data_IF_733782962014
#
_entry.id   IF_733782962014
#
_cell.length_a   1.000
_cell.length_b   1.000
_cell.length_c   1.000
_cell.angle_alpha   90.00
_cell.angle_beta   90.00
_cell.angle_gamma   90.00
#
_symmetry.space_group_name_H-M   'P 1'
#
loop_
_entity.id
_entity.type
_entity.pdbx_description
1 polymer ?
#
# COMPACT_ATOMS: atom_id res chain seq x y z
N UNK A 1 90.50 2.71 -16.44
CA UNK A 1 90.20 2.83 -15.10
C UNK A 1 88.64 2.25 -15.18
N UNK A 2 88.55 1.46 -14.28
CA UNK A 2 86.71 0.73 -14.43
C UNK A 2 86.02 2.27 -13.28
N UNK A 3 85.00 2.58 -13.67
CA UNK A 3 83.97 3.24 -12.67
C UNK A 3 82.80 2.93 -13.49
N UNK A 4 81.99 2.04 -13.21
CA UNK A 4 80.58 1.64 -12.46
C UNK A 4 79.48 1.57 -12.65
N UNK A 5 78.37 1.28 -13.15
CA UNK A 5 76.94 0.77 -13.09
C UNK A 5 76.09 1.72 -11.53
N UNK A 6 75.06 2.04 -11.76
CA UNK A 6 73.76 2.06 -10.93
C UNK A 6 72.56 2.85 -11.94
N UNK A 7 71.42 1.56 -11.97
CA UNK A 7 70.88 1.90 -12.74
C UNK A 7 69.50 1.67 -11.46
N UNK A 8 68.42 2.24 -11.49
CA UNK A 8 67.24 2.91 -10.96
C UNK A 8 66.04 2.40 -11.85
N UNK A 9 65.71 1.26 -12.00
CA UNK A 9 64.30 0.50 -12.35
C UNK A 9 62.74 1.12 -11.31
N UNK A 10 62.19 2.22 -11.65
CA UNK A 10 61.33 2.36 -10.85
C UNK A 10 60.20 1.63 -11.00
N UNK A 11 59.75 0.60 -10.38
CA UNK A 11 58.78 -0.24 -10.26
C UNK A 11 57.58 0.28 -9.52
N UNK A 12 56.32 0.60 -11.01
CA UNK A 12 55.31 1.08 -9.69
C UNK A 12 54.44 0.07 -9.95
N UNK A 13 54.07 0.08 -8.31
CA UNK A 13 52.86 -1.05 -7.69
C UNK A 13 51.68 -0.49 -8.09
N UNK A 14 50.73 -1.14 -9.00
CA UNK A 14 49.22 -0.75 -8.81
C UNK A 14 48.53 -1.82 -8.09
N UNK A 15 48.08 -1.49 -7.09
CA UNK A 15 47.34 -2.16 -5.65
C UNK A 15 45.86 -2.35 -6.67
N UNK A 16 45.48 -3.19 -7.07
CA UNK A 16 43.96 -3.76 -7.61
C UNK A 16 42.82 -4.16 -6.27
N UNK A 17 42.48 -2.96 -6.05
CA UNK A 17 41.53 -2.93 -4.65
C UNK A 17 40.14 -4.13 -5.15
N UNK A 18 39.84 -5.26 -4.95
CA UNK A 18 38.34 -5.97 -4.87
C UNK A 18 37.73 -5.42 -3.83
N UNK A 19 36.83 -4.85 -4.67
CA UNK A 19 35.66 -3.98 -3.84
C UNK A 19 34.84 -5.12 -3.94
N UNK A 20 34.26 -5.98 -2.88
CA UNK A 20 33.80 -6.96 -2.47
C UNK A 20 32.35 -5.80 -2.22
N UNK A 21 31.51 -6.34 -3.31
CA UNK A 21 29.99 -5.95 -3.18
C UNK A 21 28.77 -6.97 -2.56
N UNK A 22 28.96 -6.33 -1.39
CA UNK A 22 27.59 -7.18 -0.18
C UNK A 22 26.74 -6.71 -0.90
N UNK A 23 25.91 -8.04 -1.35
CA UNK A 23 24.24 -8.05 -1.78
C UNK A 23 23.75 -8.10 -0.34
N UNK A 24 22.89 -7.03 -0.12
CA UNK A 24 22.17 -6.90 0.62
C UNK A 24 20.96 -7.79 0.40
N UNK A 25 20.84 -9.01 1.26
CA UNK A 25 19.21 -9.51 1.15
C UNK A 25 18.18 -8.73 1.03
N UNK A 26 16.75 -9.20 0.47
CA UNK A 26 15.50 -8.50 0.95
C UNK A 26 15.41 -7.89 2.40
N UNK A 27 15.04 -6.43 2.64
CA UNK A 27 15.21 -5.63 3.92
C UNK A 27 13.91 -6.24 4.40
N UNK A 28 13.70 -6.21 5.56
CA UNK A 28 12.44 -6.66 6.15
C UNK A 28 11.44 -5.04 6.01
N UNK A 29 10.31 -5.81 5.47
CA UNK A 29 9.39 -4.72 5.28
C UNK A 29 9.21 -3.60 6.40
N UNK A 30 9.17 -2.10 6.58
CA UNK A 30 9.37 -1.21 7.69
C UNK A 30 7.79 -1.94 8.77
N UNK A 31 8.47 -1.63 9.71
CA UNK A 31 7.12 -2.08 10.72
C UNK A 31 6.13 -2.04 10.84
N UNK A 32 5.50 -0.87 9.90
CA UNK A 32 4.31 0.04 9.45
C UNK A 32 3.87 -0.40 8.59
N UNK A 33 4.16 -1.60 7.70
CA UNK A 33 3.84 -2.06 6.39
C UNK A 33 3.14 -3.66 6.34
N UNK A 34 1.98 -3.54 5.86
CA UNK A 34 1.18 -4.77 5.62
C UNK A 34 2.64 -5.64 4.96
N UNK A 35 2.71 -7.19 6.12
CA UNK A 35 3.82 -7.99 5.55
C UNK A 35 3.61 -8.74 4.61
N UNK A 36 2.74 -9.13 3.84
CA UNK A 36 3.06 -9.76 2.46
C UNK A 36 2.77 -8.91 1.10
N UNK A 37 2.53 -7.33 1.28
CA UNK A 37 2.28 -6.16 0.23
C UNK A 37 2.98 -5.14 0.53
N UNK A 38 3.99 -5.17 1.67
CA UNK A 38 4.56 -4.05 1.95
C UNK A 38 3.63 -2.68 1.63
N UNK A 39 2.45 -2.17 1.82
CA UNK A 39 1.90 -1.62 1.62
C UNK A 39 1.67 -0.58 3.21
N UNK A 40 1.65 0.80 3.15
CA UNK A 40 1.89 1.10 4.36
C UNK A 40 0.43 2.60 4.20
N UNK A 41 -0.15 2.72 5.52
CA UNK A 41 -1.04 4.21 4.98
C UNK A 41 -0.09 5.71 4.51
N UNK A 42 -0.39 5.92 3.36
CA UNK A 42 -0.28 6.99 2.77
C UNK A 42 -0.46 8.15 3.73
N UNK A 43 0.49 9.24 3.98
CA UNK A 43 0.44 10.63 4.57
C UNK A 43 -0.66 11.56 3.86
N UNK A 44 -1.32 11.70 4.29
CA UNK A 44 -2.23 13.07 4.06
C UNK A 44 -3.55 12.69 3.68
N UNK A 45 -3.63 11.01 3.96
CA UNK A 45 -4.88 10.36 3.09
C UNK A 45 -5.87 11.00 3.79
N UNK A 46 -6.66 11.62 4.71
CA UNK A 46 -7.64 12.21 5.06
C UNK A 46 -8.42 13.24 4.46
N UNK A 47 -7.23 14.00 3.42
CA UNK A 47 -7.42 15.24 2.91
C UNK A 47 -7.50 14.61 1.06
N UNK A 48 -7.78 13.48 1.27
CA UNK A 48 -8.05 13.17 -0.05
C UNK A 48 -9.40 13.09 -0.53
N UNK A 49 -10.09 12.82 -1.91
CA UNK A 49 -11.19 12.98 -2.28
C UNK A 49 -11.77 11.87 -2.24
N UNK A 50 -13.28 12.15 -1.84
CA UNK A 50 -14.47 11.04 -1.12
C UNK A 50 -14.62 10.38 -2.70
N UNK A 51 -15.09 9.18 -1.89
CA UNK A 51 -15.31 8.55 -3.24
C UNK A 51 -16.85 7.78 -2.98
N UNK A 52 -17.08 7.30 -1.88
CA UNK A 52 -18.78 6.96 -1.21
C UNK A 52 -18.34 6.08 0.17
N UNK A 53 -19.82 6.26 1.21
CA UNK A 53 -19.91 5.73 1.80
C UNK A 53 -20.33 4.46 1.75
N UNK A 54 -20.11 3.41 3.12
CA UNK A 54 -20.58 2.36 2.60
C UNK A 54 -21.38 1.69 4.49
N UNK A 55 -22.00 0.84 4.34
CA UNK A 55 -22.73 0.21 5.64
C UNK A 55 -22.29 -0.70 5.45
N UNK A 56 -21.55 -1.75 6.72
CA UNK A 56 -21.47 -3.45 6.75
C UNK A 56 -22.29 -3.42 8.09
N UNK A 57 -23.09 -4.45 7.74
CA UNK A 57 -24.60 -4.73 8.86
C UNK A 57 -23.67 -5.88 10.09
N UNK A 58 -24.18 -6.21 10.70
CA UNK A 58 -24.14 -7.07 12.04
C UNK A 58 -23.16 -8.47 11.43
N UNK A 59 -22.29 -8.98 11.73
CA UNK A 59 -21.54 -8.29 12.82
C UNK A 59 -20.31 -7.14 13.53
N UNK A 60 -20.05 -6.86 11.89
CA UNK A 60 -19.23 -5.89 12.27
C UNK A 60 -19.71 -4.79 12.15
N UNK A 61 -21.18 -3.92 12.14
CA UNK A 61 -22.09 -2.63 12.38
C UNK A 61 -20.75 -2.03 12.73
N UNK A 62 -20.68 -1.30 11.19
CA UNK A 62 -19.67 -0.11 10.98
C UNK A 62 -20.39 0.85 9.98
N UNK A 63 -19.96 1.88 9.96
CA UNK A 63 -19.69 2.97 9.17
C UNK A 63 -18.62 2.73 8.07
N UNK A 64 -18.49 3.19 6.56
CA UNK A 64 -17.01 3.10 6.11
C UNK A 64 -17.33 4.70 5.31
N UNK A 65 -16.01 4.91 4.79
CA UNK A 65 -15.94 5.72 4.11
C UNK A 65 -14.96 5.91 2.45
N UNK A 66 -14.76 5.91 1.82
CA UNK A 66 -13.67 5.54 0.73
C UNK A 66 -12.88 6.46 0.58
N UNK A 67 -11.76 7.26 0.89
CA UNK A 67 -10.84 7.65 -0.25
C UNK A 67 -9.92 7.75 -0.88
N UNK A 68 -9.89 8.54 -2.32
CA UNK A 68 -8.78 8.26 -3.34
C UNK A 68 -8.23 9.23 -3.63
N UNK A 69 -6.82 9.04 -3.93
CA UNK A 69 -5.93 9.69 -4.44
C UNK A 69 -6.16 10.46 -5.71
N UNK A 70 -5.93 11.47 -6.63
CA UNK A 70 -6.71 11.88 -8.01
C UNK A 70 -6.38 10.95 -9.24
N UNK A 71 -5.04 9.96 -8.94
CA UNK A 71 -5.24 8.82 -9.79
C UNK A 71 -6.74 8.02 -10.10
N UNK A 72 -6.79 7.26 -8.62
CA UNK A 72 -8.01 6.97 -8.30
C UNK A 72 -9.62 7.74 -8.65
N UNK A 73 -9.80 8.71 -8.72
CA UNK A 73 -10.61 9.73 -8.51
C UNK A 73 -11.10 10.13 -10.39
N UNK A 74 -9.93 10.17 -10.90
CA UNK A 74 -9.87 10.46 -12.54
C UNK A 74 -9.87 8.95 -12.97
N UNK A 75 -9.58 7.95 -12.89
CA UNK A 75 -10.37 6.62 -13.21
C UNK A 75 -11.71 6.28 -13.05
N UNK A 76 -11.99 6.86 -11.99
CA UNK A 76 -13.61 6.38 -11.42
C UNK A 76 -14.14 7.38 -12.87
N UNK A 77 -14.15 8.51 -12.64
CA UNK A 77 -14.89 9.85 -13.70
C UNK A 77 -14.84 9.80 -14.79
N UNK A 78 -13.57 8.83 -15.35
CA UNK A 78 -13.62 8.56 -16.72
C UNK A 78 -14.08 6.89 -17.10
N UNK A 79 -14.29 6.63 -16.35
CA UNK A 79 -14.70 4.74 -16.14
C UNK A 79 -13.40 4.01 -16.76
N UNK A 80 -12.35 4.35 -16.15
CA UNK A 80 -11.22 3.71 -16.70
C UNK A 80 -11.22 2.10 -15.86
N UNK A 81 -11.23 1.02 -16.26
CA UNK A 81 -10.79 -0.37 -15.93
C UNK A 81 -9.79 -0.59 -16.84
N UNK A 82 -8.76 -1.49 -16.31
CA UNK A 82 -7.97 -1.69 -14.82
C UNK A 82 -7.94 -0.36 -14.54
N UNK A 83 -7.76 -0.04 -13.03
CA UNK A 83 -7.58 1.34 -12.37
C UNK A 83 -5.91 1.14 -12.98
N UNK A 84 -5.78 2.58 -12.84
CA UNK A 84 -4.31 2.80 -13.75
C UNK A 84 -2.97 2.58 -12.58
N UNK A 85 -1.80 2.14 -12.98
CA UNK A 85 -0.67 1.99 -11.91
C UNK A 85 -0.91 3.67 -11.35
N UNK A 86 -0.34 3.63 -9.54
CA UNK A 86 -0.48 5.17 -8.88
C UNK A 86 -1.55 4.60 -8.03
N UNK A 87 -3.13 3.86 -8.59
CA UNK A 87 -4.40 4.46 -8.06
C UNK A 87 -4.51 3.81 -6.65
N UNK A 88 -4.60 4.98 -5.34
CA UNK A 88 -4.71 4.26 -4.21
C UNK A 88 -6.31 4.29 -3.71
N UNK A 89 -6.46 3.62 -3.09
CA UNK A 89 -7.77 3.43 -2.17
C UNK A 89 -7.82 3.39 -0.77
N UNK A 90 -8.23 4.38 -0.08
CA UNK A 90 -8.09 4.23 1.07
C UNK A 90 -9.70 3.79 1.76
N UNK A 91 -9.79 3.05 2.70
CA UNK A 91 -10.94 2.72 3.26
C UNK A 91 -11.19 2.83 4.76
N UNK A 92 -11.86 3.88 4.91
CA UNK A 92 -11.92 3.89 6.76
C UNK A 92 -13.28 3.60 7.62
N UNK A 93 -13.46 2.73 8.01
CA UNK A 93 -13.91 2.16 9.06
C UNK A 93 -14.37 2.75 10.51
N UNK A 94 -15.72 2.81 10.81
CA UNK A 94 -15.41 2.93 12.34
C UNK A 94 -16.72 2.10 12.73
N UNK A 95 -16.90 2.22 14.26
CA UNK A 95 -18.38 1.41 14.66
C UNK A 95 -19.57 2.74 14.39
N UNK A 96 -20.68 1.62 13.77
CA UNK A 96 -21.75 2.62 13.92
C UNK A 96 -22.23 2.87 15.07
N UNK A 97 -22.57 4.37 15.33
CA UNK A 97 -23.42 4.92 16.79
C UNK A 97 -24.62 5.32 16.53
N UNK A 98 -25.31 5.62 16.96
CA UNK A 98 -26.58 6.19 17.15
C UNK A 98 -26.25 7.78 17.68
N UNK A 99 -26.85 8.62 16.46
CA UNK A 99 -26.72 10.19 16.94
C UNK A 99 -27.59 10.62 18.46
N UNK A 100 -26.25 11.34 19.43
CA UNK A 100 -27.03 12.05 20.35
C UNK A 100 -27.74 13.55 19.86
N UNK A 101 -27.26 13.80 18.88
CA UNK A 101 -27.98 15.34 18.33
C UNK A 101 -29.12 15.40 17.34
N UNK A 102 -29.14 13.97 16.87
CA UNK A 102 -30.36 13.82 15.71
C UNK A 102 -30.58 12.27 15.86
N UNK A 103 -31.70 11.90 16.34
CA UNK A 103 -32.03 10.36 16.66
C UNK A 103 -32.80 9.20 15.22
N UNK A 104 -32.83 10.81 14.04
CA UNK A 104 -32.90 9.35 13.11
C UNK A 104 -31.68 8.85 12.41
N UNK A 105 -30.42 9.60 12.84
CA UNK A 105 -29.49 9.22 12.13
C UNK A 105 -28.16 8.63 13.04
N UNK A 106 -27.61 7.79 12.84
CA UNK A 106 -26.44 7.73 13.09
C UNK A 106 -25.02 8.08 12.26
N UNK A 107 -23.72 7.99 13.52
CA UNK A 107 -22.66 8.72 13.07
C UNK A 107 -21.62 7.61 13.14
N UNK A 108 -20.19 7.93 12.89
CA UNK A 108 -18.68 7.08 13.30
C UNK A 108 -18.76 7.33 14.59
N UNK A 109 -18.71 6.23 15.32
CA UNK A 109 -18.33 5.99 16.62
C UNK A 109 -16.51 5.62 16.70
N UNK A 110 -16.06 4.68 17.51
CA UNK A 110 -14.87 4.43 17.36
C UNK A 110 -14.32 3.88 16.38
N UNK A 111 -13.34 4.59 15.64
CA UNK A 111 -12.58 3.84 14.51
C UNK A 111 -11.96 2.20 14.89
N UNK A 112 -12.30 1.72 13.86
CA UNK A 112 -12.22 -0.18 13.70
C UNK A 112 -10.88 -0.35 12.67
N UNK A 113 -10.85 -0.23 11.50
CA UNK A 113 -9.93 -0.30 10.39
C UNK A 113 -9.28 0.97 9.80
N UNK A 114 -8.18 0.89 9.50
CA UNK A 114 -7.71 1.54 8.16
C UNK A 114 -7.52 0.81 6.93
N UNK A 115 -8.19 0.48 6.18
CA UNK A 115 -7.39 -0.49 4.93
C UNK A 115 -7.06 0.38 3.54
N UNK A 116 -6.29 -0.20 3.18
CA UNK A 116 -5.50 0.37 1.84
C UNK A 116 -5.35 -0.49 0.29
N UNK A 117 -5.36 -0.09 -0.72
CA UNK A 117 -4.98 -0.87 -1.48
C UNK A 117 -4.67 -0.06 -2.66
N UNK A 118 -3.65 -0.52 -3.21
CA UNK A 118 -2.42 -0.01 -4.01
C UNK A 118 -2.27 -0.57 -5.41
N UNK A 119 -2.38 0.68 -6.58
CA UNK A 119 -2.09 -0.66 -8.28
C UNK A 119 -0.79 -0.20 -8.57
N UNK A 120 -0.57 -1.34 -8.35
CA UNK A 120 1.24 -1.37 -8.90
C UNK A 120 1.37 -2.62 -9.78
N UNK A 121 1.47 -2.83 -10.95
CA UNK A 121 1.05 -4.01 -12.09
C UNK A 121 2.52 -4.70 -11.80
N UNK A 122 3.69 -3.72 -11.56
CA UNK A 122 5.12 -4.41 -11.61
C UNK A 122 5.62 -4.97 -9.99
N UNK A 123 5.03 -4.05 -9.29
CA UNK A 123 5.23 -4.43 -8.15
C UNK A 123 4.10 -5.98 -7.18
N UNK A 124 3.26 -5.72 -7.94
CA UNK A 124 1.85 -6.83 -7.27
C UNK A 124 1.48 -7.69 -8.69
N UNK A 125 2.61 -8.44 -8.99
CA UNK A 125 2.20 -9.26 -10.71
C UNK A 125 0.97 -10.95 -10.24
N UNK A 126 1.15 -11.39 -8.93
CA UNK A 126 1.05 -12.17 -8.17
C UNK A 126 -0.40 -11.80 -7.24
N UNK A 127 -0.97 -10.82 -7.24
CA UNK A 127 -2.05 -10.38 -7.38
C UNK A 127 -2.71 -9.54 -8.11
N UNK A 128 -2.39 -9.46 -9.26
CA UNK A 128 -3.96 -8.70 -10.34
C UNK A 128 -3.18 -7.41 -10.34
N UNK A 129 -2.22 -6.74 -9.99
CA UNK A 129 -1.24 -5.80 -10.08
C UNK A 129 -1.90 -5.11 -8.53
N UNK A 130 -2.46 -5.54 -7.42
CA UNK A 130 -2.83 -4.92 -6.04
C UNK A 130 -2.51 -5.46 -4.76
N UNK A 131 -1.91 -4.62 -4.16
CA UNK A 131 -1.42 -4.60 -2.84
C UNK A 131 -2.15 -4.35 -1.87
N UNK A 132 -2.27 -4.60 -0.67
CA UNK A 132 -3.64 -4.70 0.33
C UNK A 132 -2.88 -4.05 1.44
N UNK A 133 -3.19 -3.50 2.65
CA UNK A 133 -2.82 -3.09 3.99
C UNK A 133 -4.15 -3.25 4.91
N UNK A 134 -4.36 -4.04 6.26
CA UNK A 134 -4.85 -3.33 6.88
C UNK A 134 -4.57 -3.33 8.42
N UNK A 135 -4.85 -1.99 8.94
CA UNK A 135 -4.48 -1.24 10.30
C UNK A 135 -5.50 -1.23 11.03
N UNK A 136 -4.70 -1.38 12.31
CA UNK A 136 -6.02 -1.21 13.83
C UNK A 136 -5.13 -0.68 14.54
N UNK A 137 -5.38 0.84 14.79
CA UNK A 137 -4.21 1.70 15.11
C UNK A 137 -3.33 2.38 14.78
N UNK A 138 -3.28 2.21 13.57
CA UNK A 138 -1.90 2.46 12.62
C UNK A 138 -0.88 1.70 12.37
N UNK A 139 -1.08 0.03 12.85
CA UNK A 139 -0.34 -1.12 12.76
C UNK A 139 -1.26 -2.20 12.20
N UNK A 140 -0.33 -2.48 11.35
CA UNK A 140 -0.24 -3.61 9.93
C UNK A 140 -0.98 -4.88 10.95
N UNK A 141 -2.11 -5.58 10.51
CA UNK A 141 -2.23 -6.58 11.45
C UNK A 141 -1.60 -8.20 10.53
N UNK A 142 -1.59 -8.88 11.19
CA UNK A 142 -0.68 -10.27 10.63
C UNK A 142 -1.25 -10.99 9.20
N UNK A 143 -0.11 -11.63 9.08
CA UNK A 143 -0.09 -12.16 7.68
C UNK A 143 -1.20 -12.83 7.31
N UNK A 144 -2.23 -13.74 8.20
CA UNK A 144 -3.12 -14.52 8.39
C UNK A 144 -4.14 -14.03 7.65
N UNK A 145 -4.50 -12.27 8.18
CA UNK A 145 -5.59 -11.43 7.93
C UNK A 145 -5.16 -11.10 6.44
N UNK A 146 -3.87 -10.54 6.12
CA UNK A 146 -3.58 -9.88 5.15
C UNK A 146 -3.71 -11.00 3.93
N UNK A 147 -3.69 -12.53 4.29
CA UNK A 147 -4.06 -13.42 2.73
C UNK A 147 -5.15 -13.87 2.44
N UNK A 148 -6.13 -13.01 3.40
CA UNK A 148 -7.35 -13.33 2.65
C UNK A 148 -7.48 -12.17 1.82
N UNK A 149 -7.37 -10.97 2.05
CA UNK A 149 -7.58 -9.86 1.01
C UNK A 149 -8.00 -10.05 -0.42
N UNK A 150 -6.67 -10.79 -1.15
CA UNK A 150 -7.09 -10.77 -2.67
C UNK A 150 -8.38 -11.98 -2.86
N UNK A 151 -8.16 -12.93 -2.36
CA UNK A 151 -9.41 -14.17 -2.44
C UNK A 151 -10.65 -13.81 -1.93
N UNK A 152 -11.05 -12.78 -0.83
CA UNK A 152 -11.99 -11.97 -1.05
C UNK A 152 -12.23 -11.40 -2.21
N UNK A 153 -11.59 -10.42 -2.37
CA UNK A 153 -12.07 -9.38 -3.60
C UNK A 153 -11.87 -9.95 -4.96
N UNK A 154 -11.18 -11.22 -5.34
CA UNK A 154 -11.22 -11.90 -6.61
C UNK A 154 -12.40 -12.71 -6.41
N UNK A 155 -13.10 -13.22 -5.39
CA UNK A 155 -14.71 -13.87 -5.39
C UNK A 155 -15.35 -12.82 -5.68
N UNK A 156 -15.56 -11.64 -4.99
CA UNK A 156 -16.73 -10.83 -5.33
C UNK A 156 -16.72 -9.79 -6.40
N UNK A 157 -15.79 -9.16 -7.06
CA UNK A 157 -15.33 -8.22 -7.79
C UNK A 157 -14.52 -8.31 -8.72
N UNK A 158 -13.89 -9.50 -9.24
CA UNK A 158 -12.88 -9.52 -9.90
C UNK A 158 -13.22 -9.25 -11.35
N UNK A 159 -14.75 -8.60 -12.01
CA UNK A 159 -15.16 -7.66 -13.10
C UNK A 159 -14.58 -6.31 -13.12
N UNK A 160 -14.15 -5.97 -11.58
CA UNK A 160 -14.26 -4.47 -11.62
C UNK A 160 -13.00 -4.26 -11.42
N UNK A 161 -11.84 -4.88 -11.17
CA UNK A 161 -10.52 -4.64 -11.52
C UNK A 161 -10.32 -4.40 -9.81
N UNK A 162 -11.14 -5.46 -9.34
CA UNK A 162 -10.91 -6.48 -7.92
C UNK A 162 -11.39 -4.80 -6.86
N UNK A 163 -12.28 -4.14 -7.20
CA UNK A 163 -12.81 -2.89 -6.79
C UNK A 163 -14.05 -2.80 -6.18
N UNK A 164 -14.51 -2.68 -4.74
CA UNK A 164 -15.94 -2.97 -4.54
C UNK A 164 -16.65 -1.69 -4.71
N UNK A 165 -16.12 -0.24 -4.12
CA UNK A 165 -16.80 0.81 -4.23
C UNK A 165 -16.99 1.38 -5.30
N UNK A 166 -17.70 1.86 -6.11
CA UNK A 166 -18.11 2.71 -7.17
C UNK A 166 -18.46 4.17 -6.76
N UNK A 167 -17.73 5.07 -7.42
CA UNK A 167 -18.06 6.48 -7.42
C UNK A 167 -19.39 6.91 -6.78
N UNK A 168 -19.75 7.61 -5.95
CA UNK A 168 -21.01 8.46 -5.54
C UNK A 168 -20.09 9.87 -5.70
N UNK A 169 -21.09 10.38 -6.44
CA UNK A 169 -20.17 11.77 -6.81
C UNK A 169 -21.03 12.55 -6.47
#
# INVERSE_FOLDING_TARGET
MKLAFLGAFAVSSLAVGVAASQSAGPAAPPENASPIYGVTIPEGYRDWKFIAPAQEAPPLDELRAVLGNDIAIDAYKKETLPFPDGSILVKLAYKRKQSTEFAPATVPGAPTTVQVMVKDSKKYPDSHGWGFGRFIDGKPVDIAQHETCLSCHVANVKDHDYVFTRYAP
#
